data_IF_602522206587
#
_entry.id   IF_602522206587
#
_cell.length_a   1.000
_cell.length_b   1.000
_cell.length_c   1.000
_cell.angle_alpha   90.00
_cell.angle_beta   90.00
_cell.angle_gamma   90.00
#
_symmetry.space_group_name_H-M   'P 1'
#
loop_
_entity.id
_entity.type
_entity.pdbx_description
1 polymer ?
#
# COMPACT_ATOMS: atom_id res chain seq x y z
N UNK A 1 47.32 -38.58 30.89
CA UNK A 1 45.63 -38.54 31.31
C UNK A 1 45.20 -37.22 30.63
N UNK A 2 45.07 -37.45 29.22
CA UNK A 2 44.13 -38.15 28.81
C UNK A 2 43.77 -36.96 27.02
N UNK A 3 44.84 -37.23 26.12
CA UNK A 3 44.21 -38.15 25.01
C UNK A 3 43.03 -37.86 24.20
N UNK A 4 43.18 -37.11 22.79
CA UNK A 4 42.28 -36.50 21.99
C UNK A 4 41.16 -37.65 21.60
N UNK A 5 40.10 -37.42 21.26
CA UNK A 5 38.92 -37.96 20.63
C UNK A 5 38.30 -37.47 20.04
N UNK A 6 38.48 -37.81 18.17
CA UNK A 6 37.90 -37.41 17.33
C UNK A 6 36.52 -37.69 17.32
N UNK A 7 35.33 -36.80 17.67
CA UNK A 7 33.93 -37.18 17.24
C UNK A 7 33.60 -36.56 16.32
N UNK A 8 33.73 -37.58 14.78
CA UNK A 8 32.87 -37.18 13.97
C UNK A 8 31.34 -37.40 14.00
N UNK A 9 30.85 -36.38 13.83
CA UNK A 9 29.28 -35.85 13.60
C UNK A 9 28.33 -36.55 12.52
N UNK A 10 27.72 -37.98 13.06
CA UNK A 10 27.07 -38.39 11.72
C UNK A 10 26.48 -37.33 11.46
N UNK A 11 26.56 -37.28 9.88
CA UNK A 11 25.32 -36.22 9.20
C UNK A 11 24.07 -36.71 9.68
N UNK A 12 23.33 -36.18 10.61
CA UNK A 12 21.51 -36.47 10.58
C UNK A 12 21.26 -35.46 8.71
N UNK A 13 21.06 -36.79 7.69
CA UNK A 13 20.05 -36.63 6.89
C UNK A 13 18.54 -35.84 7.56
N UNK A 14 18.23 -34.43 7.68
CA UNK A 14 17.40 -33.94 8.33
C UNK A 14 16.68 -33.87 7.04
N UNK A 15 15.53 -34.69 6.64
CA UNK A 15 14.44 -34.76 5.42
C UNK A 15 13.93 -33.18 5.37
N UNK A 16 14.54 -32.12 5.55
CA UNK A 16 13.94 -30.79 5.29
C UNK A 16 12.53 -31.32 4.26
N UNK A 17 11.21 -31.27 4.82
CA UNK A 17 10.10 -30.61 4.06
C UNK A 17 10.60 -29.27 3.82
N UNK A 18 11.20 -28.87 3.50
CA UNK A 18 11.18 -27.58 2.82
C UNK A 18 9.66 -27.19 2.33
N UNK A 19 8.80 -26.71 3.04
CA UNK A 19 7.65 -26.18 2.63
C UNK A 19 8.13 -24.38 1.75
N UNK A 20 8.24 -25.14 1.13
CA UNK A 20 7.91 -23.42 -0.03
C UNK A 20 6.74 -22.40 0.38
N UNK A 21 6.78 -22.22 1.84
CA UNK A 21 5.89 -20.84 1.40
C UNK A 21 6.87 -19.74 0.19
N UNK A 22 6.12 -19.90 -0.59
CA UNK A 22 5.91 -18.78 -1.75
C UNK A 22 5.12 -17.62 -1.17
N UNK A 23 6.31 -16.96 -0.64
CA UNK A 23 5.51 -15.64 -0.03
C UNK A 23 4.71 -14.93 -1.34
N UNK A 24 3.46 -15.08 -0.87
CA UNK A 24 2.37 -14.48 -1.97
C UNK A 24 2.26 -13.04 -1.39
N UNK A 25 3.78 -12.57 -2.06
CA UNK A 25 3.57 -11.07 -2.38
C UNK A 25 2.57 -10.50 -3.73
N UNK A 26 1.51 -9.72 -3.55
CA UNK A 26 0.35 -9.84 -4.36
C UNK A 26 0.87 -9.03 -5.23
N UNK A 27 0.86 -9.18 -6.66
CA UNK A 27 1.54 -8.82 -8.10
C UNK A 27 1.06 -7.62 -8.14
N UNK A 28 1.52 -6.97 -8.93
CA UNK A 28 1.30 -5.61 -9.16
C UNK A 28 0.43 -5.61 -10.58
N UNK A 29 -1.11 -4.75 -9.92
CA UNK A 29 -2.64 -5.28 -10.88
C UNK A 29 -2.34 -4.10 -11.98
N UNK A 30 -1.83 -2.74 -11.64
CA UNK A 30 -1.51 -1.66 -12.35
C UNK A 30 -0.27 -0.90 -12.47
N UNK A 31 0.28 -0.48 -13.42
CA UNK A 31 1.31 0.38 -13.28
C UNK A 31 1.30 1.58 -13.92
N UNK A 32 1.99 2.89 -13.52
CA UNK A 32 2.11 4.07 -13.93
C UNK A 32 3.68 4.43 -13.83
N UNK A 33 3.94 4.95 -15.00
CA UNK A 33 5.09 6.03 -15.30
C UNK A 33 4.94 7.23 -14.96
N UNK A 34 5.80 7.51 -13.83
CA UNK A 34 5.99 9.52 -13.26
C UNK A 34 6.21 10.00 -14.97
N UNK A 35 5.44 11.09 -14.99
CA UNK A 35 5.66 12.18 -15.72
C UNK A 35 6.13 13.33 -15.20
N UNK A 36 6.94 14.58 -16.03
CA UNK A 36 7.23 15.39 -15.25
C UNK A 36 6.19 16.28 -14.91
N UNK A 37 6.30 17.07 -13.25
CA UNK A 37 5.26 17.66 -12.68
C UNK A 37 4.33 16.70 -12.07
N UNK A 38 4.51 15.84 -12.15
CA UNK A 38 3.62 14.82 -11.43
C UNK A 38 3.88 14.88 -9.66
N UNK A 39 3.32 14.57 -9.02
CA UNK A 39 2.97 14.73 -7.23
C UNK A 39 1.74 13.34 -7.04
N UNK A 40 1.87 12.85 -5.88
CA UNK A 40 0.99 11.46 -5.46
C UNK A 40 -0.15 11.75 -5.92
N UNK A 41 -0.91 12.80 -5.54
CA UNK A 41 -2.50 13.43 -5.20
C UNK A 41 -2.92 13.48 -6.76
N UNK A 42 -2.07 14.32 -7.70
CA UNK A 42 -2.52 13.69 -8.98
C UNK A 42 -2.04 13.19 -9.75
N UNK A 43 -1.57 12.41 -9.42
CA UNK A 43 -1.32 10.87 -10.05
C UNK A 43 -2.63 9.71 -9.40
N UNK A 44 -2.84 10.06 -8.11
CA UNK A 44 -3.64 9.35 -7.83
C UNK A 44 -5.26 9.84 -8.17
N UNK A 45 -5.75 11.08 -8.23
CA UNK A 45 -6.67 11.91 -9.02
C UNK A 45 -6.91 11.11 -10.41
N UNK A 46 -6.13 11.23 -10.62
CA UNK A 46 -6.17 11.14 -12.21
C UNK A 46 -6.50 9.30 -12.60
N UNK A 47 -5.61 8.90 -12.03
CA UNK A 47 -5.86 7.10 -11.94
C UNK A 47 -6.68 6.20 -11.01
N UNK A 48 -7.22 6.91 -10.59
CA UNK A 48 -8.40 6.50 -9.47
C UNK A 48 -7.76 4.88 -8.65
N UNK A 49 -7.11 6.00 -7.27
CA UNK A 49 -6.09 4.87 -6.40
C UNK A 49 -6.10 6.03 -5.28
N UNK A 50 -6.11 5.55 -4.28
CA UNK A 50 -6.00 6.27 -2.97
C UNK A 50 -4.82 6.85 -3.08
N UNK A 51 -4.33 7.82 -1.87
CA UNK A 51 -2.90 8.57 -2.43
C UNK A 51 -2.18 7.47 -1.26
N UNK A 52 -2.53 7.15 -0.02
CA UNK A 52 -2.27 5.87 0.83
C UNK A 52 -2.01 4.73 0.40
N UNK A 53 -2.52 4.23 -0.47
CA UNK A 53 -2.23 2.91 -1.21
C UNK A 53 -1.37 3.13 -2.23
N UNK A 54 -0.89 4.33 -2.88
CA UNK A 54 -0.14 4.52 -3.44
C UNK A 54 1.42 4.65 -2.96
N UNK A 55 1.51 5.35 -2.11
CA UNK A 55 2.32 5.45 -0.39
C UNK A 55 2.74 4.55 -0.60
N UNK A 56 1.82 3.42 -0.03
CA UNK A 56 2.43 2.09 0.94
C UNK A 56 3.00 0.89 0.18
N UNK A 57 2.46 0.83 -1.56
CA UNK A 57 2.70 0.04 -2.70
C UNK A 57 3.88 -0.04 -2.73
N UNK A 58 4.16 1.04 -2.61
CA UNK A 58 5.49 1.71 -3.47
C UNK A 58 6.75 2.11 -2.24
N UNK A 59 6.45 2.01 -1.29
CA UNK A 59 7.29 2.68 -0.45
C UNK A 59 8.68 2.28 0.38
N UNK A 60 9.00 1.18 -1.07
CA UNK A 60 10.39 1.11 -0.81
C UNK A 60 11.71 2.09 -1.94
N UNK A 61 10.46 2.59 -2.62
CA UNK A 61 11.29 3.57 -3.83
C UNK A 61 10.25 5.28 -3.47
N UNK A 62 9.39 5.30 -2.71
CA UNK A 62 8.68 6.88 -2.46
C UNK A 62 9.00 6.58 -1.15
N UNK A 63 9.03 8.11 -0.33
CA UNK A 63 9.18 8.07 0.79
C UNK A 63 7.56 8.64 1.20
N UNK A 64 7.38 8.78 2.60
CA UNK A 64 5.69 9.19 3.04
C UNK A 64 5.24 10.39 2.76
N UNK A 65 6.32 11.56 2.19
CA UNK A 65 5.80 12.87 1.99
C UNK A 65 5.43 13.12 0.46
N UNK A 66 5.86 11.65 -0.60
CA UNK A 66 5.76 11.51 -1.44
C UNK A 66 6.45 13.05 -2.54
N UNK A 67 7.63 13.54 -2.07
CA UNK A 67 8.22 14.45 -2.41
C UNK A 67 9.20 13.83 -3.38
N UNK A 68 9.78 12.80 -3.59
CA UNK A 68 11.11 12.42 -4.16
C UNK A 68 10.60 11.37 -5.50
N UNK A 69 9.61 11.71 -6.23
CA UNK A 69 8.83 10.64 -7.33
C UNK A 69 9.76 11.47 -8.28
N UNK A 70 10.42 10.42 -9.08
CA UNK A 70 11.13 10.07 -10.57
C UNK A 70 10.64 10.44 -11.61
N UNK A 71 10.81 11.46 -12.62
CA UNK A 71 10.06 10.97 -13.83
C UNK A 71 10.53 9.90 -15.02
N UNK A 72 10.05 8.99 -15.31
CA UNK A 72 10.36 7.35 -15.72
C UNK A 72 10.37 6.43 -14.83
N UNK A 73 9.77 6.77 -13.65
CA UNK A 73 10.07 5.65 -11.87
C UNK A 73 8.59 4.62 -12.17
N UNK A 74 8.61 3.88 -12.23
CA UNK A 74 7.39 3.06 -12.64
C UNK A 74 6.91 2.54 -11.54
N UNK A 75 5.42 3.41 -10.73
CA UNK A 75 4.98 2.72 -9.87
C UNK A 75 3.74 1.90 -9.65
N UNK A 76 3.51 1.00 -8.73
CA UNK A 76 2.55 0.18 -9.02
C UNK A 76 1.25 1.15 -8.40
N UNK A 77 0.08 1.02 -8.96
CA UNK A 77 -1.07 1.67 -8.16
C UNK A 77 -1.77 1.07 -7.36
N UNK A 78 -2.07 -0.21 -7.28
CA UNK A 78 -2.56 -1.32 -6.88
C UNK A 78 -1.94 -2.68 -6.91
N UNK A 79 -2.76 -3.53 -5.45
CA UNK A 79 -2.28 -5.06 -5.86
C UNK A 79 -3.38 -5.68 -6.41
N UNK A 80 -2.91 -6.87 -7.14
CA UNK A 80 -3.85 -7.82 -7.37
C UNK A 80 -4.89 -8.20 -6.09
N UNK A 81 -6.16 -8.13 -6.32
CA UNK A 81 -6.81 -8.66 -5.26
C UNK A 81 -7.20 -7.65 -4.26
N UNK A 82 -6.43 -5.77 -4.20
CA UNK A 82 -5.95 -5.25 -3.02
C UNK A 82 -6.21 -3.86 -3.68
N UNK A 83 -6.89 -3.29 -4.66
CA UNK A 83 -6.42 -2.20 -5.44
C UNK A 83 -8.10 -1.52 -5.38
N UNK A 84 -7.82 -0.25 -4.37
CA UNK A 84 -9.23 0.65 -4.22
C UNK A 84 -9.11 1.17 -5.79
N UNK A 85 -10.08 1.08 -6.98
CA UNK A 85 -10.12 1.55 -7.87
C UNK A 85 -11.70 2.67 -7.82
N UNK A 86 -11.93 2.45 -6.77
CA UNK A 86 -13.55 3.90 -6.32
C UNK A 86 -12.54 4.62 -5.50
N UNK A 87 -12.39 5.88 -5.64
CA UNK A 87 -11.93 6.93 -4.54
C UNK A 87 -12.51 7.90 -4.75
N UNK A 88 -12.05 8.72 -3.99
CA UNK A 88 -13.06 10.09 -3.67
C UNK A 88 -11.91 11.07 -3.35
N UNK A 89 -12.03 12.36 -4.18
CA UNK A 89 -10.82 13.34 -3.89
C UNK A 89 -11.07 14.02 -3.12
N UNK A 90 -10.71 14.56 -1.98
CA UNK A 90 -11.21 15.63 -0.50
C UNK A 90 -11.45 17.19 -1.30
N UNK A 91 -12.16 17.28 -1.11
CA UNK A 91 -12.37 19.25 -1.56
C UNK A 91 -13.02 19.94 -0.16
N UNK A 92 -12.93 21.48 -0.52
CA UNK A 92 -13.01 22.25 0.28
C UNK A 92 -14.04 21.89 1.06
N UNK A 93 -13.83 21.64 2.73
CA UNK A 93 -15.33 21.51 3.43
C UNK A 93 -15.94 20.15 3.84
N UNK A 94 -15.12 19.29 3.22
CA UNK A 94 -15.25 17.57 3.21
C UNK A 94 -14.80 17.08 4.47
N UNK A 95 -15.30 16.18 5.09
CA UNK A 95 -15.14 15.36 6.25
C UNK A 95 -15.28 13.99 6.13
N UNK A 96 -14.87 13.48 7.21
CA UNK A 96 -15.11 12.25 6.92
C UNK A 96 -16.45 11.37 6.83
N UNK A 97 -16.95 11.86 7.57
CA UNK A 97 -18.85 11.82 7.50
C UNK A 97 -19.34 11.82 6.36
N UNK A 98 -19.10 13.17 5.76
CA UNK A 98 -20.02 13.85 4.74
C UNK A 98 -18.91 12.69 3.18
N UNK A 99 -17.97 12.56 3.59
CA UNK A 99 -17.20 11.69 2.45
C UNK A 99 -18.44 10.31 1.98
N UNK A 100 -17.68 9.79 2.99
CA UNK A 100 -19.06 8.15 3.96
C UNK A 100 -20.09 8.14 3.30
N UNK A 101 -20.71 9.20 3.97
CA UNK A 101 -22.23 9.50 3.39
C UNK A 101 -22.50 9.26 1.93
N UNK A 102 -21.83 9.96 0.84
CA UNK A 102 -21.70 10.47 -0.40
C UNK A 102 -21.61 8.98 -0.84
N UNK A 103 -20.43 8.47 -0.36
CA UNK A 103 -19.78 7.01 -1.06
C UNK A 103 -21.42 5.43 -0.24
N UNK A 104 -22.31 6.03 -0.05
CA UNK A 104 -23.35 4.69 1.03
C UNK A 104 -22.32 3.93 1.74
N UNK A 105 -21.02 4.54 2.83
CA UNK A 105 -20.44 3.35 3.50
C UNK A 105 -20.48 4.07 5.02
N UNK A 106 -19.94 3.30 5.89
CA UNK A 106 -20.37 3.86 7.34
C UNK A 106 -18.73 4.55 7.53
N UNK A 107 -18.55 5.89 8.17
CA UNK A 107 -17.15 6.28 8.76
C UNK A 107 -16.16 5.09 9.12
N UNK A 108 -17.04 4.12 10.05
CA UNK A 108 -15.79 2.97 10.03
C UNK A 108 -15.08 2.55 8.75
N UNK A 109 -15.96 2.16 7.41
CA UNK A 109 -15.71 1.24 6.18
C UNK A 109 -14.55 2.86 6.16
N UNK A 110 -14.71 3.65 5.56
CA UNK A 110 -14.09 4.68 5.58
C UNK A 110 -12.37 5.11 6.03
N UNK A 111 -12.17 4.70 7.35
CA UNK A 111 -11.06 4.89 8.47
C UNK A 111 -10.26 3.47 8.35
N UNK A 112 -11.24 2.34 7.75
CA UNK A 112 -10.67 1.18 7.93
C UNK A 112 -9.75 0.99 6.03
N UNK A 113 -10.43 1.37 5.25
CA UNK A 113 -10.00 1.63 4.16
C UNK A 113 -8.52 2.65 3.99
N UNK A 114 -8.90 3.59 4.46
CA UNK A 114 -8.08 4.26 4.80
C UNK A 114 -7.22 4.90 6.24
N UNK A 115 -5.98 3.66 6.57
CA UNK A 115 -5.96 3.40 8.30
C UNK A 115 -4.54 4.86 8.21
N UNK A 116 -4.32 5.51 7.24
CA UNK A 116 -3.48 6.74 7.25
C UNK A 116 -4.48 8.20 8.03
N UNK A 117 -5.58 7.75 7.72
CA UNK A 117 -6.73 9.12 8.57
C UNK A 117 -7.33 9.00 9.96
N UNK A 118 -6.33 9.79 10.59
CA UNK A 118 -7.05 9.65 12.48
C UNK A 118 -8.62 9.69 12.50
N UNK A 119 -9.15 9.10 13.65
CA UNK A 119 -10.29 9.07 14.02
C UNK A 119 -11.14 9.91 13.99
N UNK A 120 -10.59 11.22 14.39
CA UNK A 120 -11.07 12.40 14.24
C UNK A 120 -11.21 13.10 12.75
N UNK A 121 -10.68 12.71 11.79
CA UNK A 121 -10.67 13.00 10.52
C UNK A 121 -9.91 14.01 10.39
N UNK A 122 -9.03 15.10 11.25
CA UNK A 122 -8.40 15.84 10.95
C UNK A 122 -7.06 16.13 10.43
N UNK A 123 -6.86 15.26 9.99
CA UNK A 123 -5.26 15.18 9.34
C UNK A 123 -5.23 14.55 7.26
N UNK A 124 -6.90 14.65 7.04
CA UNK A 124 -6.76 14.83 5.65
C UNK A 124 -6.94 16.48 5.24
N UNK A 125 -6.15 16.41 3.42
CA UNK A 125 -6.18 17.85 3.08
C UNK A 125 -7.05 18.13 1.65
N UNK A 126 -6.98 18.82 1.30
CA UNK A 126 -7.99 18.94 0.13
C UNK A 126 -6.55 18.52 -0.99
N UNK A 127 -7.37 17.64 -2.40
CA UNK A 127 -6.32 16.87 -2.95
C UNK A 127 -6.52 15.65 -2.28
N UNK A 128 -5.86 15.29 -1.48
CA UNK A 128 -6.03 13.98 -0.92
C UNK A 128 -6.79 12.74 -1.75
N UNK A 129 -6.24 11.51 -1.99
CA UNK A 129 -7.63 11.05 -2.68
C UNK A 129 -7.76 9.20 -1.70
N UNK A 130 -8.96 9.33 -1.12
CA UNK A 130 -9.31 8.19 -0.46
C UNK A 130 -10.12 7.38 -0.77
N UNK A 131 -9.75 5.65 -0.40
CA UNK A 131 -10.53 4.32 -0.80
C UNK A 131 -12.02 5.17 -0.83
N UNK A 132 -13.04 4.46 -1.65
CA UNK A 132 -14.47 4.72 -0.53
C UNK A 132 -15.15 3.38 -0.80
N UNK A 133 -14.64 2.50 -1.67
CA UNK A 133 -15.26 1.10 -1.89
C UNK A 133 -13.76 0.27 -2.03
N UNK A 134 -13.69 -1.17 -1.09
CA UNK A 134 -12.39 -2.27 -1.57
C UNK A 134 -12.72 -2.72 -2.68
N UNK A 135 -11.43 -3.30 -3.32
CA UNK A 135 -11.36 -4.14 -4.29
C UNK A 135 -12.29 -5.12 -4.76
N UNK A 136 -13.20 -4.98 -5.37
CA UNK A 136 -13.91 -6.05 -5.42
C UNK A 136 -13.22 -7.53 -6.13
#
# INVERSE_FOLDING_TARGET
MFQFTNVRPLILVALSLAILVESQQAACARNYTVQAGDFCDKISAAQNVSTFQLATVNSAIIDPACDNLQVGEVLCLGLVGQDCDTVHVVASGDICDTIASQANITTAVLLADNPNVDAACTNIHIGEVLCVAPAA
#
